data_IF_872115350221
#
_entry.id   IF_872115350221
#
_cell.length_a   1.000
_cell.length_b   1.000
_cell.length_c   1.000
_cell.angle_alpha   90.00
_cell.angle_beta   90.00
_cell.angle_gamma   90.00
#
_symmetry.space_group_name_H-M   'P 1'
#
loop_
_entity.id
_entity.type
_entity.pdbx_description
1 polymer ?
#
# COMPACT_ATOMS: atom_id res chain seq x y z
N UNK A 1 7.33 62.45 -7.10
CA UNK A 1 8.12 61.10 -6.42
C UNK A 1 6.73 60.27 -6.11
N UNK A 2 6.01 60.68 -5.60
CA UNK A 2 4.50 59.24 -5.63
C UNK A 2 4.34 58.63 -6.63
N UNK A 3 4.67 59.23 -7.92
CA UNK A 3 4.26 58.73 -9.11
C UNK A 3 5.12 57.25 -9.12
N UNK A 4 6.22 57.16 -8.62
CA UNK A 4 7.93 56.24 -8.46
C UNK A 4 8.64 56.18 -9.78
N UNK A 5 8.45 57.21 -10.81
CA UNK A 5 9.36 57.81 -11.23
C UNK A 5 10.72 57.89 -10.67
N UNK A 6 11.94 57.29 -11.61
CA UNK A 6 12.93 57.88 -10.92
C UNK A 6 13.14 58.96 -10.41
N UNK A 7 14.24 59.03 -9.47
CA UNK A 7 14.99 60.14 -8.56
C UNK A 7 15.54 61.16 -9.77
N UNK A 8 16.39 60.29 -10.60
CA UNK A 8 17.50 61.03 -11.60
C UNK A 8 16.50 61.98 -12.73
N UNK A 9 15.47 61.26 -12.95
CA UNK A 9 14.60 61.89 -14.07
C UNK A 9 13.30 63.09 -13.30
N UNK A 10 13.25 63.45 -11.90
CA UNK A 10 12.65 64.08 -11.43
C UNK A 10 13.65 65.11 -11.35
N UNK A 11 14.86 65.13 -11.05
CA UNK A 11 16.45 65.62 -11.43
C UNK A 11 16.26 66.62 -12.11
N UNK A 12 16.47 65.99 -13.21
CA UNK A 12 16.56 66.68 -14.62
C UNK A 12 15.46 67.07 -15.19
N UNK A 13 14.17 66.96 -14.90
CA UNK A 13 13.20 67.37 -15.21
C UNK A 13 12.75 68.69 -14.47
N UNK A 14 13.06 68.69 -13.21
CA UNK A 14 12.77 70.04 -12.26
C UNK A 14 14.24 70.77 -12.20
N UNK A 15 15.35 70.37 -12.35
CA UNK A 15 16.63 71.16 -12.81
C UNK A 15 16.77 70.90 -10.82
N UNK A 16 16.57 70.36 -10.36
CA UNK A 16 17.08 69.75 -8.92
C UNK A 16 18.16 69.20 -8.29
N UNK A 17 18.82 69.24 -7.29
CA UNK A 17 19.97 68.90 -6.74
C UNK A 17 19.43 67.32 -5.56
N UNK A 18 19.90 66.46 -5.80
CA UNK A 18 19.83 65.66 -4.66
C UNK A 18 19.52 65.71 -3.28
N UNK A 19 19.97 66.66 -2.80
CA UNK A 19 20.01 67.88 -1.65
C UNK A 19 18.94 67.58 -1.82
N UNK A 20 17.91 68.68 -2.72
CA UNK A 20 16.78 69.39 -2.23
C UNK A 20 15.71 68.10 -2.40
N UNK A 21 16.25 66.89 -3.12
CA UNK A 21 15.01 66.44 -3.09
C UNK A 21 14.95 65.23 -1.73
N UNK A 22 16.36 64.99 -0.89
CA UNK A 22 16.27 64.37 -0.01
C UNK A 22 15.57 65.43 1.44
N UNK A 23 15.88 67.04 1.25
CA UNK A 23 14.66 67.69 1.78
C UNK A 23 13.35 67.54 1.75
N UNK A 24 13.11 67.50 0.62
CA UNK A 24 11.27 67.39 0.52
C UNK A 24 10.96 65.58 0.94
N UNK A 25 11.77 65.24 0.78
CA UNK A 25 11.43 63.72 1.55
C UNK A 25 11.63 63.58 3.43
N UNK A 26 12.32 64.84 3.80
CA UNK A 26 12.23 64.30 4.91
C UNK A 26 10.75 65.69 5.34
N UNK A 27 10.86 66.22 4.39
CA UNK A 27 9.45 66.89 5.09
C UNK A 27 7.92 66.61 4.82
N UNK A 28 8.05 65.32 4.09
CA UNK A 28 7.11 64.35 4.08
C UNK A 28 7.47 62.85 4.09
N UNK A 29 7.53 62.38 5.39
CA UNK A 29 8.07 61.01 5.60
C UNK A 29 7.18 59.86 5.38
N UNK A 30 6.14 60.17 4.31
CA UNK A 30 5.23 59.16 3.47
C UNK A 30 5.78 59.06 1.86
N UNK A 31 6.14 60.11 1.73
CA UNK A 31 6.38 60.43 0.13
C UNK A 31 7.30 58.73 -0.05
N UNK A 32 8.57 58.55 0.87
CA UNK A 32 9.29 57.96 0.06
C UNK A 32 8.57 56.32 0.52
N UNK A 33 7.48 55.72 1.54
CA UNK A 33 6.87 54.64 1.19
C UNK A 33 5.91 54.53 -0.08
N UNK A 34 5.09 55.83 -0.33
CA UNK A 34 4.81 55.82 -1.76
C UNK A 34 5.58 55.55 -2.98
N UNK A 35 6.81 56.26 -2.88
CA UNK A 35 7.38 56.16 -4.07
C UNK A 35 8.10 54.51 -4.07
N UNK A 36 8.29 54.00 -3.48
CA UNK A 36 8.46 52.34 -3.06
C UNK A 36 7.56 51.62 -3.61
N UNK A 37 6.19 51.63 -2.93
CA UNK A 37 4.95 51.21 -3.26
C UNK A 37 4.67 51.40 -5.09
N UNK A 38 4.32 52.78 -5.11
CA UNK A 38 4.47 52.95 -7.07
C UNK A 38 5.55 52.08 -7.44
N UNK A 39 6.60 51.89 -7.20
CA UNK A 39 8.08 51.13 -7.68
C UNK A 39 7.62 49.78 -8.11
N UNK A 40 7.52 48.88 -6.55
CA UNK A 40 6.56 47.76 -7.27
C UNK A 40 5.89 47.78 -7.69
N UNK A 41 4.13 48.36 -7.89
CA UNK A 41 3.49 47.94 -8.75
C UNK A 41 4.19 48.40 -10.07
N UNK A 42 4.80 49.06 -10.73
CA UNK A 42 5.44 49.87 -11.78
C UNK A 42 5.81 48.31 -12.34
N UNK A 43 7.20 47.66 -11.52
CA UNK A 43 7.69 46.28 -11.58
C UNK A 43 7.09 44.90 -12.32
N UNK A 44 5.68 45.19 -11.32
CA UNK A 44 4.84 43.92 -11.01
C UNK A 44 3.28 44.43 -12.74
N UNK A 45 3.30 45.48 -12.85
CA UNK A 45 3.11 45.65 -13.97
C UNK A 45 3.45 45.37 -15.31
N UNK A 46 5.06 45.70 -15.25
CA UNK A 46 5.74 45.70 -16.48
C UNK A 46 6.04 43.71 -16.40
N UNK A 47 6.20 43.23 -15.88
CA UNK A 47 6.08 41.79 -15.64
C UNK A 47 4.10 40.91 -16.25
N UNK A 48 3.51 41.69 -15.89
CA UNK A 48 1.86 41.33 -16.69
C UNK A 48 2.22 41.99 -18.09
N UNK A 49 2.50 42.57 -18.15
CA UNK A 49 2.69 43.02 -19.79
C UNK A 49 3.80 42.19 -20.38
N UNK A 50 4.54 42.03 -20.28
CA UNK A 50 5.49 40.35 -20.83
C UNK A 50 4.81 39.72 -20.88
N UNK A 51 4.24 39.28 -19.77
CA UNK A 51 3.49 38.09 -19.97
C UNK A 51 2.30 38.14 -21.10
N UNK A 52 1.46 38.90 -20.68
CA UNK A 52 0.20 39.02 -21.98
C UNK A 52 1.07 39.38 -23.32
N UNK A 53 1.94 40.10 -23.39
CA UNK A 53 2.58 39.79 -24.95
C UNK A 53 2.87 38.60 -25.71
N UNK A 54 3.89 37.94 -24.81
CA UNK A 54 4.17 36.21 -24.45
C UNK A 54 2.31 35.77 -24.96
N UNK A 55 1.76 35.61 -24.63
CA UNK A 55 0.20 35.02 -24.71
C UNK A 55 -0.24 35.50 -25.52
N UNK A 56 -0.01 36.72 -25.88
CA UNK A 56 -1.00 37.30 -27.30
C UNK A 56 -0.72 36.42 -28.53
N UNK A 57 1.19 36.49 -28.69
CA UNK A 57 1.89 35.80 -29.66
C UNK A 57 1.43 34.22 -29.87
N UNK A 58 1.27 33.59 -28.52
CA UNK A 58 0.88 31.97 -28.13
C UNK A 58 -0.36 32.24 -27.18
N UNK A 59 -1.44 31.84 -27.42
CA UNK A 59 -2.63 32.06 -26.89
C UNK A 59 -2.94 30.51 -26.16
N UNK A 60 -2.11 29.57 -26.49
CA UNK A 60 -1.94 27.67 -26.47
C UNK A 60 -0.79 27.39 -25.45
N UNK A 61 0.24 28.32 -25.06
CA UNK A 61 1.31 28.43 -24.26
C UNK A 61 0.79 27.85 -23.02
N UNK A 62 1.58 26.95 -22.57
CA UNK A 62 1.27 26.28 -21.18
C UNK A 62 2.20 26.93 -19.71
N UNK A 63 1.68 26.80 -18.74
CA UNK A 63 2.82 27.85 -17.39
C UNK A 63 4.12 26.51 -18.35
N UNK A 64 4.49 25.51 -18.27
CA UNK A 64 5.39 25.30 -17.94
C UNK A 64 6.74 25.89 -19.74
N UNK A 65 5.72 26.32 -20.86
CA UNK A 65 5.75 27.10 -21.81
C UNK A 65 6.46 28.45 -21.54
N UNK A 66 5.67 29.47 -20.59
CA UNK A 66 5.93 30.42 -19.66
C UNK A 66 7.22 30.18 -19.02
N UNK A 67 7.45 29.23 -17.86
CA UNK A 67 8.67 29.12 -17.00
C UNK A 67 9.84 28.86 -17.76
N UNK A 68 9.51 28.56 -19.03
CA UNK A 68 10.97 28.10 -20.24
C UNK A 68 11.24 29.21 -20.44
N UNK A 69 10.35 30.02 -20.92
CA UNK A 69 10.25 31.14 -21.65
C UNK A 69 10.84 32.19 -21.32
N UNK A 70 10.23 32.51 -20.04
CA UNK A 70 10.60 34.20 -19.19
C UNK A 70 10.33 33.90 -17.90
N UNK A 71 11.34 33.44 -17.13
CA UNK A 71 11.70 32.38 -15.72
C UNK A 71 12.07 33.61 -15.00
N UNK A 72 11.98 34.59 -15.25
CA UNK A 72 12.37 35.82 -13.88
C UNK A 72 10.88 36.81 -13.80
N UNK A 73 10.29 36.56 -14.98
CA UNK A 73 8.68 37.33 -14.96
C UNK A 73 7.92 35.84 -14.74
N UNK A 74 7.73 34.49 -14.79
CA UNK A 74 7.26 33.50 -14.12
C UNK A 74 7.18 33.44 -12.62
N UNK A 75 8.80 33.51 -12.12
CA UNK A 75 8.99 33.46 -10.82
C UNK A 75 8.50 34.38 -9.91
N UNK A 76 8.22 36.02 -10.12
CA UNK A 76 8.06 37.07 -9.81
C UNK A 76 6.63 37.10 -9.90
N UNK A 77 5.65 36.37 -10.71
CA UNK A 77 3.95 36.74 -10.95
C UNK A 77 3.86 35.62 -9.79
N UNK A 78 4.47 33.91 -10.03
CA UNK A 78 3.82 33.09 -8.79
C UNK A 78 4.16 33.54 -7.30
N UNK A 79 5.48 34.54 -7.65
CA UNK A 79 5.27 34.94 -5.91
C UNK A 79 4.53 36.33 -5.49
N UNK A 80 4.50 37.06 -6.24
CA UNK A 80 3.91 38.13 -6.18
C UNK A 80 2.60 38.31 -6.33
N UNK A 81 1.26 37.50 -7.56
CA UNK A 81 1.00 37.53 -8.19
C UNK A 81 -0.15 36.72 -8.68
N UNK A 82 -0.15 35.43 -7.72
CA UNK A 82 -0.26 33.97 -7.89
C UNK A 82 -1.25 33.96 -8.91
N UNK A 83 -2.51 34.69 -8.19
CA UNK A 83 -3.69 34.26 -8.70
C UNK A 83 -4.15 34.98 -9.81
N UNK A 84 -3.83 36.13 -10.42
CA UNK A 84 -3.99 36.57 -11.55
C UNK A 84 -3.02 36.04 -12.62
N UNK A 85 -2.02 35.41 -12.69
CA UNK A 85 -1.18 34.67 -13.24
C UNK A 85 -1.65 33.09 -13.75
N UNK A 86 -2.47 32.24 -12.89
CA UNK A 86 -3.48 31.16 -13.20
C UNK A 86 -4.47 32.21 -13.84
N UNK A 87 -5.41 32.85 -13.56
CA UNK A 87 -6.10 33.44 -14.46
C UNK A 87 -5.71 33.48 -15.92
N UNK A 88 -4.50 33.85 -16.40
CA UNK A 88 -4.30 34.20 -17.62
C UNK A 88 -3.79 32.93 -18.40
N UNK A 89 -3.41 32.10 -17.98
CA UNK A 89 -3.27 30.40 -18.36
C UNK A 89 -4.18 29.52 -19.05
N UNK A 90 -4.46 29.31 -20.28
CA UNK A 90 -5.31 27.88 -19.82
C UNK A 90 -5.02 27.07 -19.14
N UNK A 91 -6.36 26.87 -18.68
CA UNK A 91 -6.21 25.21 -17.74
C UNK A 91 -5.76 24.28 -18.39
N UNK A 92 -4.58 23.37 -18.05
CA UNK A 92 -4.46 22.28 -19.01
C UNK A 92 -5.76 21.27 -18.85
N UNK A 93 -6.28 20.67 -19.78
CA UNK A 93 -7.22 19.89 -20.55
C UNK A 93 -6.95 18.82 -19.74
N UNK A 94 -6.94 18.53 -18.20
CA UNK A 94 -6.75 16.60 -17.62
C UNK A 94 -6.70 16.34 -18.27
N UNK A 95 -5.86 15.30 -18.58
CA UNK A 95 -5.55 13.87 -19.79
C UNK A 95 -6.82 12.66 -19.19
N UNK A 96 -7.72 13.07 -20.45
CA UNK A 96 -8.65 12.21 -19.58
C UNK A 96 -8.06 10.54 -19.24
N UNK A 97 -8.21 10.35 -17.72
CA UNK A 97 -7.83 9.22 -16.91
C UNK A 97 -8.28 7.85 -17.60
N UNK A 98 -7.20 7.38 -18.69
CA UNK A 98 -7.41 6.09 -19.51
C UNK A 98 -7.32 5.10 -18.50
N UNK A 99 -8.42 4.56 -17.70
CA UNK A 99 -8.42 3.11 -17.37
C UNK A 99 -7.32 2.69 -17.71
N UNK A 100 -6.33 2.28 -16.74
CA UNK A 100 -4.72 0.94 -17.18
C UNK A 100 -5.69 -0.29 -17.21
N UNK A 101 -5.33 -0.78 -18.46
CA UNK A 101 -5.96 -2.18 -18.60
C UNK A 101 -4.70 -2.73 -17.30
N UNK A 102 -5.91 -3.99 -16.24
CA UNK A 102 -5.28 -4.57 -15.44
C UNK A 102 -3.97 -5.36 -16.14
N UNK A 103 -2.74 -5.26 -15.80
CA UNK A 103 -1.89 -5.70 -16.26
C UNK A 103 -1.66 -7.62 -15.93
N UNK A 104 -2.33 -7.92 -15.21
CA UNK A 104 -2.03 -9.41 -14.50
C UNK A 104 -3.59 -9.83 -14.50
N UNK A 105 -3.79 -10.68 -15.12
CA UNK A 105 -4.27 -12.11 -15.29
C UNK A 105 -4.54 -12.80 -13.74
N UNK A 106 -5.69 -11.49 -12.95
CA UNK A 106 -5.68 -12.27 -11.93
C UNK A 106 -6.65 -13.73 -12.07
N UNK A 107 -7.72 -13.88 -12.48
CA UNK A 107 -8.26 -14.96 -13.01
C UNK A 107 -7.52 -16.21 -13.32
N UNK A 108 -6.56 -16.33 -14.54
CA UNK A 108 -5.58 -17.25 -14.72
C UNK A 108 -4.74 -17.49 -13.58
N UNK A 109 -4.08 -16.74 -12.98
CA UNK A 109 -3.15 -16.51 -11.61
C UNK A 109 -4.20 -17.80 -10.56
N UNK A 110 -5.24 -17.05 -10.38
CA UNK A 110 -6.04 -17.53 -9.08
C UNK A 110 -6.32 -18.75 -9.72
N UNK A 111 -6.88 -19.51 -10.54
CA UNK A 111 -7.06 -20.55 -11.32
C UNK A 111 -5.60 -21.52 -11.36
N UNK A 112 -4.19 -20.91 -11.55
CA UNK A 112 -3.39 -22.17 -11.17
C UNK A 112 -3.19 -22.62 -10.04
N UNK A 113 -3.21 -21.21 -8.85
CA UNK A 113 -2.81 -21.53 -7.95
C UNK A 113 -3.71 -22.17 -6.82
N UNK A 114 -5.06 -22.14 -7.43
CA UNK A 114 -6.43 -23.21 -6.73
C UNK A 114 -5.41 -25.06 -7.25
N UNK A 115 -5.33 -25.00 -7.89
CA UNK A 115 -5.05 -26.63 -8.35
C UNK A 115 -3.61 -26.51 -7.60
N UNK A 116 -2.71 -25.90 -7.49
CA UNK A 116 -1.41 -25.72 -6.63
C UNK A 116 -1.45 -26.20 -4.99
N UNK A 117 -2.73 -25.00 -4.32
CA UNK A 117 -2.78 -25.43 -3.43
C UNK A 117 -3.69 -26.88 -2.85
N UNK A 118 -4.86 -27.43 -4.22
CA UNK A 118 -5.19 -28.37 -3.64
C UNK A 118 -4.32 -29.59 -3.66
N UNK A 119 -3.01 -29.98 -4.72
CA UNK A 119 -2.13 -30.87 -4.76
C UNK A 119 -1.16 -31.06 -3.48
N UNK A 120 -0.88 -29.27 -2.75
CA UNK A 120 -0.65 -29.29 -1.48
C UNK A 120 -1.27 -30.06 0.00
N UNK A 121 -3.00 -29.91 -0.42
CA UNK A 121 -3.28 -30.56 0.33
C UNK A 121 -3.60 -32.31 0.37
N UNK A 122 -3.83 -32.51 -1.03
CA UNK A 122 -3.71 -34.10 -1.48
C UNK A 122 -2.09 -34.42 -0.50
N UNK A 123 -1.01 -33.81 -0.77
CA UNK A 123 0.29 -34.43 -0.07
C UNK A 123 0.26 -34.24 1.65
N UNK A 124 -0.54 -33.45 1.99
CA UNK A 124 -0.47 -33.28 3.84
C UNK A 124 -1.35 -34.41 4.21
N UNK A 125 -2.47 -34.80 3.69
CA UNK A 125 -3.82 -35.21 3.80
C UNK A 125 -3.10 -36.97 3.44
N UNK A 126 -2.05 -37.18 2.63
CA UNK A 126 -2.20 -38.17 2.19
C UNK A 126 -1.52 -39.68 3.26
N UNK A 127 -2.05 -40.42 3.10
CA UNK A 127 -1.93 -41.35 4.22
C UNK A 127 -0.82 -42.03 4.35
N UNK A 128 0.02 -42.73 5.57
CA UNK A 128 1.06 -43.56 5.97
C UNK A 128 2.07 -42.10 6.24
N UNK A 129 2.10 -41.24 6.32
CA UNK A 129 3.41 -40.19 6.36
C UNK A 129 2.65 -39.70 7.67
N UNK A 130 3.60 -39.30 8.61
CA UNK A 130 3.19 -38.87 10.41
C UNK A 130 2.17 -37.49 9.28
N UNK A 131 1.08 -37.38 10.36
CA UNK A 131 0.33 -36.34 10.46
C UNK A 131 0.23 -34.58 10.52
N UNK A 132 0.80 -33.84 9.59
CA UNK A 132 0.80 -32.15 10.02
C UNK A 132 -0.76 -31.82 9.14
N UNK A 133 -0.80 -30.66 10.86
CA UNK A 133 -2.15 -30.14 10.40
C UNK A 133 -2.43 -29.12 9.34
N UNK A 134 -3.20 -29.48 8.13
CA UNK A 134 -3.48 -28.92 7.02
C UNK A 134 -4.05 -27.53 7.42
N UNK A 135 -3.83 -26.63 8.12
CA UNK A 135 -4.38 -25.35 8.31
C UNK A 135 -4.28 -24.27 6.88
N UNK A 136 -5.30 -23.60 6.94
CA UNK A 136 -5.14 -22.33 5.73
C UNK A 136 -3.68 -21.88 5.79
N UNK A 137 -3.10 -21.66 6.65
CA UNK A 137 -1.82 -20.43 6.73
C UNK A 137 -0.71 -21.83 6.60
N UNK A 138 -0.84 -22.69 6.91
CA UNK A 138 0.17 -23.85 6.60
C UNK A 138 0.63 -24.35 4.94
N UNK A 139 -1.05 -24.53 4.34
CA UNK A 139 -0.93 -24.64 2.87
C UNK A 139 -0.31 -22.89 1.57
N UNK A 140 -0.88 -22.08 2.32
CA UNK A 140 -0.26 -20.79 1.63
C UNK A 140 0.85 -20.37 1.97
N UNK A 141 1.52 -21.00 2.68
CA UNK A 141 3.05 -20.85 2.96
C UNK A 141 3.90 -21.75 2.18
N UNK A 142 3.35 -23.17 2.11
CA UNK A 142 3.79 -23.99 1.26
C UNK A 142 3.53 -23.46 -0.05
N UNK A 143 2.62 -22.76 -0.51
CA UNK A 143 2.23 -22.48 -2.14
C UNK A 143 3.07 -21.31 -2.61
N UNK A 144 3.66 -20.89 -1.64
CA UNK A 144 3.88 -19.23 -2.08
C UNK A 144 3.33 -18.20 -1.84
N UNK A 145 2.11 -17.83 -1.46
CA UNK A 145 0.66 -17.50 -1.57
C UNK A 145 0.55 -16.37 -0.54
N UNK A 146 1.15 -16.94 0.38
CA UNK A 146 0.53 -16.41 1.91
C UNK A 146 0.43 -14.97 1.79
N UNK A 147 1.73 -14.32 1.50
CA UNK A 147 1.70 -12.39 1.27
C UNK A 147 0.49 -12.15 0.26
N UNK A 148 0.55 -12.57 -0.67
CA UNK A 148 0.05 -12.41 -1.89
C UNK A 148 -1.93 -12.38 -1.24
N UNK A 149 -2.14 -13.74 -1.21
CA UNK A 149 -3.53 -14.08 -1.06
C UNK A 149 -3.81 -12.85 0.80
N UNK A 150 -3.01 -12.82 1.36
CA UNK A 150 -3.48 -11.86 2.60
C UNK A 150 -3.91 -10.29 2.50
N UNK A 151 -2.83 -10.42 1.30
CA UNK A 151 -3.04 -8.75 1.14
C UNK A 151 -3.95 -8.25 0.11
N UNK A 152 -4.59 -9.77 -0.73
CA UNK A 152 -5.29 -9.54 -2.05
C UNK A 152 -6.63 -10.44 -1.74
N UNK A 153 -7.13 -10.21 -0.95
CA UNK A 153 -7.91 -12.11 -0.72
C UNK A 153 -9.05 -12.27 -1.58
N UNK A 154 -9.40 -10.88 -2.22
CA UNK A 154 -11.07 -10.69 -2.99
C UNK A 154 -10.36 -10.75 -4.18
N UNK A 155 -9.13 -10.95 -4.68
CA UNK A 155 -8.41 -11.71 -5.94
C UNK A 155 -8.12 -12.99 -5.96
N UNK A 156 -8.75 -13.78 -5.09
CA UNK A 156 -8.39 -15.13 -5.09
C UNK A 156 -9.51 -16.03 -4.51
N UNK A 157 -10.73 -16.10 -5.41
CA UNK A 157 -11.90 -16.32 -4.78
C UNK A 157 -12.27 -17.71 -5.22
N UNK A 158 -11.33 -18.53 -5.52
CA UNK A 158 -10.81 -20.03 -6.49
C UNK A 158 -10.34 -20.59 -5.24
N UNK A 159 -9.19 -20.15 -4.72
CA UNK A 159 -7.90 -20.04 -3.51
C UNK A 159 -8.85 -20.81 -2.66
N UNK A 160 -9.40 -19.40 -2.02
CA UNK A 160 -10.57 -19.05 -1.08
C UNK A 160 -11.42 -20.20 -0.58
N UNK A 161 -12.02 -20.51 -1.65
CA UNK A 161 -13.07 -21.60 -1.84
C UNK A 161 -12.41 -23.36 -1.51
N UNK A 162 -11.15 -23.60 -2.12
CA UNK A 162 -10.49 -24.43 -1.82
C UNK A 162 -9.90 -25.05 -0.07
N UNK A 163 -9.38 -23.53 0.40
CA UNK A 163 -9.17 -23.26 1.77
C UNK A 163 -9.99 -23.45 2.73
N UNK A 164 -11.16 -22.91 2.58
CA UNK A 164 -12.60 -23.44 3.03
C UNK A 164 -12.73 -24.52 3.13
N UNK A 165 -13.12 -25.18 1.81
CA UNK A 165 -13.60 -27.02 1.85
C UNK A 165 -12.33 -27.82 2.48
N UNK A 166 -11.31 -27.62 2.38
CA UNK A 166 -10.61 -28.47 2.93
C UNK A 166 -9.33 -28.52 3.91
N UNK A 167 -9.62 -26.88 4.83
CA UNK A 167 -8.51 -26.96 5.97
C UNK A 167 -9.45 -27.73 6.94
N UNK A 168 -8.69 -28.70 7.89
CA UNK A 168 -8.75 -29.17 8.66
C UNK A 168 -9.02 -28.29 10.28
N UNK A 169 -10.35 -29.03 11.03
CA UNK A 169 -10.03 -27.98 12.34
C UNK A 169 -9.27 -29.08 12.91
N UNK A 170 -8.81 -28.82 14.39
CA UNK A 170 -7.82 -29.01 15.43
C UNK A 170 -8.36 -30.59 15.92
N UNK A 171 -9.73 -30.42 15.83
CA UNK A 171 -9.92 -32.32 16.17
C UNK A 171 -10.51 -33.39 15.30
N UNK A 172 -10.37 -32.36 14.35
CA UNK A 172 -10.17 -33.39 12.92
C UNK A 172 -8.76 -33.80 12.52
N UNK A 173 -7.90 -33.06 12.60
CA UNK A 173 -6.39 -33.24 12.81
C UNK A 173 -5.83 -33.99 13.83
N UNK A 174 -6.82 -33.79 15.48
CA UNK A 174 -5.91 -34.44 16.10
C UNK A 174 -6.81 -36.11 15.87
N UNK A 175 -7.84 -36.54 15.89
CA UNK A 175 -7.78 -37.77 15.51
C UNK A 175 -7.63 -38.27 13.88
N UNK A 176 -6.58 -37.63 13.13
CA UNK A 176 -6.29 -38.09 12.17
C UNK A 176 -4.75 -39.05 12.73
N UNK A 177 -4.14 -37.76 13.66
CA UNK A 177 -2.78 -38.03 14.52
C UNK A 177 -2.77 -39.06 15.40
N UNK A 178 -3.73 -39.41 15.84
CA UNK A 178 -4.42 -40.45 17.08
C UNK A 178 -4.29 -41.60 15.54
N UNK A 179 -5.29 -41.82 14.95
CA UNK A 179 -5.11 -43.32 14.10
C UNK A 179 -3.96 -43.32 13.39
N UNK A 180 -3.55 -41.96 12.84
CA UNK A 180 -1.98 -42.98 12.34
C UNK A 180 -0.86 -42.99 13.46
N UNK A 181 -0.93 -42.89 14.61
CA UNK A 181 -0.20 -43.44 15.37
C UNK A 181 -0.82 -45.03 16.09
N UNK A 182 -2.37 -45.22 16.07
CA UNK A 182 -2.82 -46.19 16.64
C UNK A 182 -2.22 -47.47 15.18
N UNK A 183 -2.49 -47.01 14.16
CA UNK A 183 -2.17 -47.95 12.93
C UNK A 183 -0.21 -47.91 13.16
N UNK A 184 0.70 -47.34 13.01
CA UNK A 184 1.99 -47.73 13.40
C UNK A 184 2.49 -48.68 14.60
N UNK A 185 1.38 -48.76 15.79
CA UNK A 185 1.31 -49.00 16.78
C UNK A 185 0.59 -50.72 16.66
N UNK A 186 -0.03 -50.87 16.04
CA UNK A 186 -0.94 -52.02 15.48
C UNK A 186 -0.34 -52.93 14.56
N UNK A 187 0.60 -51.94 13.46
CA UNK A 187 1.85 -52.56 12.57
C UNK A 187 2.95 -52.80 13.20
N UNK A 188 2.96 -52.93 14.44
CA UNK A 188 4.44 -52.87 15.19
C UNK A 188 4.03 -54.30 16.18
N UNK A 189 2.86 -54.65 16.51
CA UNK A 189 2.07 -55.31 17.45
C UNK A 189 2.67 -54.82 18.64
N UNK A 190 2.40 -53.50 19.45
CA UNK A 190 2.59 -52.95 19.97
C UNK A 190 1.60 -52.80 20.67
N UNK A 191 0.84 -52.86 22.03
CA UNK A 191 -0.36 -52.92 22.83
C UNK A 191 -0.56 -50.97 22.74
N UNK A 192 -1.81 -50.29 22.91
CA UNK A 192 -1.94 -49.15 23.16
C UNK A 192 -2.33 -48.76 24.39
N UNK A 193 -1.35 -48.31 24.88
CA UNK A 193 -0.97 -47.54 26.21
C UNK A 193 -0.91 -46.01 26.00
N UNK A 194 -1.20 -45.17 27.09
CA UNK A 194 -1.14 -43.87 26.97
C UNK A 194 0.09 -43.25 27.09
N UNK A 195 1.28 -43.97 27.56
CA UNK A 195 2.60 -43.15 27.59
C UNK A 195 3.11 -43.57 26.01
N UNK A 196 2.92 -44.71 25.18
CA UNK A 196 3.25 -45.42 23.83
C UNK A 196 2.53 -44.31 23.17
N UNK A 197 1.42 -44.22 23.13
CA UNK A 197 0.76 -43.62 22.26
C UNK A 197 0.86 -42.05 22.47
N UNK A 198 1.02 -41.08 23.39
CA UNK A 198 1.50 -40.23 23.66
C UNK A 198 2.73 -39.78 22.74
N UNK A 199 3.78 -40.69 22.66
CA UNK A 199 4.91 -40.59 22.64
C UNK A 199 5.16 -40.54 20.65
N UNK A 200 4.49 -41.37 20.05
CA UNK A 200 4.54 -42.34 18.99
C UNK A 200 3.63 -40.51 18.04
N UNK A 201 2.37 -40.42 18.53
CA UNK A 201 1.23 -39.34 18.11
C UNK A 201 2.52 -38.42 18.30
N UNK A 202 2.76 -37.96 19.42
CA UNK A 202 3.56 -36.83 19.99
C UNK A 202 2.09 -35.77 19.87
N UNK A 203 1.34 -36.06 21.21
CA UNK A 203 0.16 -35.39 21.62
C UNK A 203 0.48 -35.59 22.94
N UNK A 204 -0.03 -34.17 23.73
CA UNK A 204 0.27 -34.44 25.39
C UNK A 204 -0.93 -35.66 26.11
N UNK A 205 -0.47 -36.48 26.67
CA UNK A 205 -1.25 -37.35 27.82
C UNK A 205 -2.31 -36.89 28.19
N UNK A 206 -2.28 -35.50 28.98
CA UNK A 206 -4.08 -34.81 29.26
C UNK A 206 -4.74 -34.62 28.59
N UNK A 207 -4.22 -34.33 27.05
CA UNK A 207 -5.21 -34.32 26.13
C UNK A 207 -5.66 -35.63 25.58
N UNK A 208 -5.05 -36.86 25.67
CA UNK A 208 -5.76 -38.28 25.41
C UNK A 208 -6.41 -38.78 26.66
N UNK A 209 -6.14 -38.24 27.64
CA UNK A 209 -7.22 -38.64 28.78
C UNK A 209 -8.83 -38.06 28.83
N UNK A 210 -8.45 -37.05 28.27
CA UNK A 210 -9.70 -36.01 27.80
C UNK A 210 -10.55 -36.46 26.26
N UNK A 211 -9.54 -37.07 25.50
CA UNK A 211 -10.61 -37.58 24.47
C UNK A 211 -9.81 -39.19 24.66
N UNK A 212 -10.59 -39.75 25.71
CA UNK A 212 -10.30 -41.64 26.16
C UNK A 212 -10.67 -41.79 25.08
N UNK A 213 -12.05 -41.36 25.10
CA UNK A 213 -13.49 -42.55 23.83
C UNK A 213 -13.17 -42.40 22.38
N UNK A 214 -12.77 -41.35 22.03
CA UNK A 214 -12.01 -41.22 20.42
C UNK A 214 -11.08 -41.95 20.75
N UNK A 215 -10.35 -42.54 21.30
CA UNK A 215 -8.61 -43.01 21.31
C UNK A 215 -8.87 -44.76 21.05
N UNK A 216 -10.64 -45.18 22.21
CA UNK A 216 -11.20 -46.19 22.25
C UNK A 216 -11.62 -46.79 20.92
N UNK A 217 -12.57 -45.86 20.71
CA UNK A 217 -13.03 -45.95 19.28
C UNK A 217 -12.02 -46.44 18.12
N UNK A 218 -11.22 -45.45 17.96
CA UNK A 218 -10.43 -45.63 16.84
C UNK A 218 -9.05 -46.68 16.76
N UNK A 219 -9.01 -47.13 18.05
CA UNK A 219 -8.62 -48.49 17.95
C UNK A 219 -9.33 -49.89 18.06
N UNK A 220 -10.38 -49.20 18.77
CA UNK A 220 -11.84 -51.12 17.82
C UNK A 220 -11.30 -50.65 16.42
N UNK A 221 -11.95 -49.95 15.51
CA UNK A 221 -11.90 -49.76 14.37
C UNK A 221 -10.63 -50.61 13.64
N UNK A 222 -9.24 -50.23 14.28
CA UNK A 222 -8.53 -50.21 13.96
C UNK A 222 -7.71 -51.88 14.02
N UNK A 223 -8.64 -52.72 15.01
CA UNK A 223 -8.20 -53.61 15.41
C UNK A 223 -6.97 -53.51 16.14
N UNK A 224 -6.29 -52.86 17.04
CA UNK A 224 -5.31 -52.54 17.74
C UNK A 224 -5.54 -52.82 19.07
N UNK A 225 -4.81 -53.89 19.74
CA UNK A 225 -4.68 -54.13 21.25
C UNK A 225 -4.88 -52.95 22.27
N UNK A 226 -5.42 -53.15 23.15
CA UNK A 226 -5.34 -52.49 24.14
C UNK A 226 -4.69 -53.03 25.11
N UNK A 227 -3.17 -52.37 26.00
CA UNK A 227 -3.20 -52.79 27.36
C UNK A 227 -4.46 -52.87 27.82
N UNK A 228 -4.24 -54.00 29.02
CA UNK A 228 -4.81 -54.31 30.19
C UNK A 228 -4.69 -53.71 31.40
N UNK A 229 -3.64 -52.64 31.58
CA UNK A 229 -3.06 -52.29 32.68
C UNK A 229 -3.20 -50.47 32.05
N UNK A 230 -3.67 -50.07 30.98
CA UNK A 230 -3.76 -48.86 30.25
C UNK A 230 -4.99 -48.03 31.03
N UNK A 231 -4.90 -46.82 30.94
CA UNK A 231 -6.07 -45.77 31.16
C UNK A 231 -7.02 -46.29 29.70
N UNK A 232 -6.98 -46.90 29.12
CA UNK A 232 -7.72 -46.76 27.99
C UNK A 232 -8.50 -48.56 28.12
N UNK A 233 -8.06 -49.29 28.61
CA UNK A 233 -8.42 -50.62 29.41
C UNK A 233 -10.12 -50.00 29.71
#
# INVERSE_FOLDING_TARGET
MRSGVKKTAIMQRYCCSEWALTLIELDEPGLNACYRKAGKQSTQQGNRTRLEQYLAIRPTATRSDVMKALPGVYDALITKDKEWFYRQIPDKRVAAIKTRKERVDWAGTDRQKAAEVSSIFDRMLAPGVKPVQATETAVLKKAGLWTRYRNNPKKFPLVNKVLKKRSELYEQFLQRQVAWAVKQMASAGEPISINKLRRVAGVPAQLLRDRKDMVIKVSREMNAAINGRSFFA
#
